data_IF_900093382030
#
_entry.id   IF_900093382030
#
_cell.length_a   1.000
_cell.length_b   1.000
_cell.length_c   1.000
_cell.angle_alpha   90.00
_cell.angle_beta   90.00
_cell.angle_gamma   90.00
#
_symmetry.space_group_name_H-M   'P 1'
#
loop_
_entity.id
_entity.type
_entity.pdbx_description
1 polymer ?
#
# COMPACT_ATOMS: atom_id res chain seq x y z
N UNK A 1 14.54 7.32 0.53
CA UNK A 1 13.84 5.40 1.11
C UNK A 1 12.44 5.93 1.35
N UNK A 2 11.89 4.78 0.83
CA UNK A 2 10.13 4.46 1.10
C UNK A 2 9.91 4.62 2.51
N UNK A 3 8.68 5.14 2.69
CA UNK A 3 8.02 4.92 4.24
C UNK A 3 7.78 3.79 4.58
N UNK A 4 8.16 3.32 5.55
CA UNK A 4 7.30 2.21 6.85
C UNK A 4 6.81 2.15 7.61
N UNK A 5 6.44 3.58 7.81
CA UNK A 5 5.50 4.46 9.03
C UNK A 5 3.90 4.51 8.42
N UNK A 6 2.89 4.53 9.06
CA UNK A 6 1.68 4.23 9.00
C UNK A 6 1.66 6.19 8.69
N UNK A 7 0.68 6.30 7.86
CA UNK A 7 0.34 7.71 7.25
C UNK A 7 -0.50 8.52 8.38
N UNK A 8 -0.81 9.24 8.71
CA UNK A 8 -2.02 9.61 9.26
C UNK A 8 -3.03 10.37 8.23
N UNK A 9 -4.31 9.97 8.46
CA UNK A 9 -5.33 9.71 8.02
C UNK A 9 -6.67 10.53 8.29
N UNK A 10 -6.33 11.30 9.64
CA UNK A 10 -7.47 12.16 10.02
C UNK A 10 -6.53 13.46 10.59
N UNK A 11 -7.17 14.20 10.83
CA UNK A 11 -6.83 15.27 11.71
C UNK A 11 -7.21 15.10 13.34
N UNK A 12 -7.92 14.98 12.65
CA UNK A 12 -9.06 14.57 14.60
C UNK A 12 -8.81 13.41 15.70
N UNK A 13 -7.83 13.73 16.43
CA UNK A 13 -7.11 12.48 16.85
C UNK A 13 -7.83 11.18 17.74
N UNK A 14 -9.30 11.74 17.37
CA UNK A 14 -10.33 10.44 18.14
C UNK A 14 -10.56 9.67 16.83
N UNK A 15 -10.40 10.02 15.81
CA UNK A 15 -10.83 9.28 14.65
C UNK A 15 -9.55 8.86 14.02
N UNK A 16 -7.98 9.30 14.15
CA UNK A 16 -6.83 8.18 14.08
C UNK A 16 -6.61 7.49 14.82
N UNK A 17 -7.46 7.68 16.27
CA UNK A 17 -7.26 6.78 17.19
C UNK A 17 -7.60 5.44 16.56
N UNK A 18 -9.72 5.94 16.50
CA UNK A 18 -10.25 4.69 15.80
C UNK A 18 -9.85 3.76 14.56
N UNK A 19 -8.88 4.99 13.88
CA UNK A 19 -8.82 4.01 12.71
C UNK A 19 -7.78 3.02 12.79
N UNK A 20 -6.18 3.57 13.96
CA UNK A 20 -5.81 2.64 14.46
C UNK A 20 -6.01 1.36 14.94
N UNK A 21 -7.54 1.57 15.76
CA UNK A 21 -7.83 0.31 16.66
C UNK A 21 -8.04 -0.92 15.97
N UNK A 22 -8.80 -0.40 14.46
CA UNK A 22 -9.97 -1.13 13.73
C UNK A 22 -8.69 -2.32 12.92
N UNK A 23 -7.41 -1.08 12.23
CA UNK A 23 -6.55 -1.92 11.82
C UNK A 23 -5.52 -2.77 12.49
N UNK A 24 -5.13 -2.07 13.53
CA UNK A 24 -4.23 -2.89 14.17
C UNK A 24 -4.53 -4.04 15.00
N UNK A 25 -6.16 -4.19 15.23
CA UNK A 25 -6.53 -5.72 15.71
C UNK A 25 -7.02 -6.33 15.00
N UNK A 26 -6.91 -6.23 13.72
CA UNK A 26 -7.99 -7.15 12.44
C UNK A 26 -6.96 -8.31 11.81
N UNK A 27 -5.82 -7.83 12.45
CA UNK A 27 -4.53 -8.99 11.13
C UNK A 27 -4.38 -9.82 12.41
N UNK A 28 -4.67 -10.81 12.76
CA UNK A 28 -4.17 -12.45 13.39
C UNK A 28 -2.93 -13.04 12.83
N UNK A 29 -2.85 -12.89 12.01
CA UNK A 29 -1.52 -13.57 11.04
C UNK A 29 -0.42 -12.32 10.69
N UNK A 30 0.75 -12.11 11.02
CA UNK A 30 1.52 -11.24 9.96
C UNK A 30 1.78 -11.16 8.77
N UNK A 31 1.71 -10.16 8.06
CA UNK A 31 2.12 -9.78 6.55
C UNK A 31 2.85 -10.38 6.45
N UNK A 32 3.04 -11.24 5.13
CA UNK A 32 4.15 -11.22 4.27
C UNK A 32 4.43 -10.25 3.01
N UNK A 33 5.61 -10.07 2.93
CA UNK A 33 6.45 -9.34 1.87
C UNK A 33 5.81 -10.25 0.23
N UNK A 34 5.04 -9.67 -0.82
CA UNK A 34 4.45 -10.02 -1.73
C UNK A 34 4.99 -9.52 -3.22
N UNK A 35 4.93 -9.87 -4.17
CA UNK A 35 5.45 -9.47 -5.33
C UNK A 35 4.68 -9.47 -6.08
N UNK A 36 4.05 -8.31 -7.43
CA UNK A 36 3.38 -8.65 -8.23
C UNK A 36 3.57 -9.67 -8.94
N UNK A 37 2.84 -10.32 -9.76
CA UNK A 37 2.85 -11.36 -10.78
C UNK A 37 3.79 -10.81 -11.77
N UNK A 38 4.91 -11.76 -11.78
CA UNK A 38 5.38 -11.78 -12.90
C UNK A 38 6.85 -10.75 -12.75
N UNK A 39 7.11 -9.85 -11.71
CA UNK A 39 7.59 -8.74 -10.87
C UNK A 39 8.94 -9.52 -10.53
N UNK A 40 10.08 -9.08 -11.13
CA UNK A 40 11.48 -9.53 -10.18
C UNK A 40 11.25 -8.77 -9.01
N UNK A 41 11.93 -9.18 -8.00
CA UNK A 41 12.34 -8.43 -6.47
C UNK A 41 13.40 -7.12 -6.93
N UNK A 42 14.02 -7.33 -8.22
CA UNK A 42 15.22 -6.28 -8.66
C UNK A 42 14.22 -4.91 -9.38
N UNK A 43 13.11 -5.39 -10.04
CA UNK A 43 12.52 -4.50 -10.80
C UNK A 43 11.61 -3.76 -10.09
N UNK A 44 11.28 -4.77 -9.06
CA UNK A 44 10.18 -3.92 -8.15
C UNK A 44 11.13 -3.24 -7.14
N UNK A 45 12.13 -3.52 -6.86
CA UNK A 45 12.86 -2.53 -6.10
C UNK A 45 13.33 -1.08 -6.76
N UNK A 46 13.60 -1.46 -8.25
CA UNK A 46 13.78 -0.23 -9.37
C UNK A 46 12.56 0.77 -9.18
N UNK A 47 11.53 -0.06 -9.37
CA UNK A 47 10.33 0.76 -9.26
C UNK A 47 10.05 1.38 -8.14
N UNK A 48 10.40 0.97 -7.13
CA UNK A 48 9.97 1.60 -5.66
C UNK A 48 11.08 2.98 -5.79
N UNK A 49 11.97 2.90 -6.06
CA UNK A 49 12.82 4.06 -6.16
C UNK A 49 12.62 5.09 -7.45
N UNK A 50 11.96 4.75 -8.22
CA UNK A 50 11.36 5.76 -9.23
C UNK A 50 10.22 6.41 -8.64
N UNK A 51 9.44 5.27 -7.73
CA UNK A 51 8.24 6.08 -7.36
C UNK A 51 8.44 7.04 -6.05
N UNK A 52 9.79 6.58 -5.12
CA UNK A 52 9.98 8.02 -4.15
C UNK A 52 10.32 8.83 -4.88
N UNK A 53 11.61 8.88 -6.25
CA UNK A 53 11.49 9.64 -6.93
C UNK A 53 10.42 11.03 -7.20
N UNK A 54 9.46 10.37 -7.42
CA UNK A 54 8.14 11.12 -8.28
C UNK A 54 7.34 11.77 -7.20
N UNK A 55 6.96 11.20 -6.06
CA UNK A 55 6.36 11.21 -4.64
C UNK A 55 6.75 11.97 -3.36
N UNK A 56 8.33 11.53 -3.38
CA UNK A 56 9.23 11.85 -2.31
C UNK A 56 8.98 10.40 -1.54
N UNK A 57 9.32 10.34 -0.30
CA UNK A 57 9.54 9.11 0.95
C UNK A 57 8.44 9.04 1.58
N UNK A 58 7.46 9.66 1.66
CA UNK A 58 5.93 10.02 2.42
C UNK A 58 4.99 9.69 1.72
N UNK A 59 5.35 9.79 0.26
CA UNK A 59 4.33 8.92 -1.38
C UNK A 59 4.78 7.49 -1.31
N UNK A 60 5.00 6.80 -0.38
CA UNK A 60 5.37 5.65 -0.46
C UNK A 60 5.73 4.85 0.50
N UNK A 61 4.70 3.07 0.65
CA UNK A 61 4.72 3.13 1.83
C UNK A 61 4.68 1.09 1.43
N UNK A 62 6.16 0.91 2.10
CA UNK A 62 6.51 -0.25 1.74
C UNK A 62 6.16 -1.15 3.25
N UNK A 63 6.45 -2.63 3.06
CA UNK A 63 6.56 -3.20 4.77
C UNK A 63 5.19 -3.26 5.58
N UNK A 64 5.27 -3.38 7.10
CA UNK A 64 4.40 -3.71 7.75
C UNK A 64 3.18 -2.36 7.29
N UNK A 65 3.73 -1.20 7.09
CA UNK A 65 2.76 -0.52 6.99
C UNK A 65 1.53 -0.75 6.09
N UNK A 66 1.83 -1.47 5.18
CA UNK A 66 0.54 -1.96 4.25
C UNK A 66 -0.30 -2.67 4.85
N UNK A 67 -0.37 -2.78 6.03
CA UNK A 67 -1.52 -3.46 7.28
C UNK A 67 -2.61 -2.47 7.22
N UNK A 68 -2.83 -1.16 7.10
CA UNK A 68 -3.88 -0.41 6.67
C UNK A 68 -4.16 0.02 5.54
N UNK A 69 -3.74 -0.77 4.26
CA UNK A 69 -4.62 -1.40 2.90
C UNK A 69 -4.85 -2.93 2.67
N UNK A 70 -4.99 -3.45 4.45
CA UNK A 70 -5.70 -4.51 4.29
C UNK A 70 -6.79 -4.74 4.50
N UNK A 71 -8.00 -5.24 4.35
CA UNK A 71 -9.26 -4.98 4.81
C UNK A 71 -9.33 -5.74 6.20
N UNK A 72 -10.00 -4.65 7.18
CA UNK A 72 -9.63 -5.87 8.35
C UNK A 72 -10.55 -6.58 8.77
N UNK A 73 -11.65 -6.54 7.29
CA UNK A 73 -12.45 -8.01 8.04
C UNK A 73 -12.45 -9.22 6.89
N UNK A 74 -11.18 -9.41 6.37
CA UNK A 74 -10.64 -10.55 5.57
C UNK A 74 -10.65 -11.54 6.05
N UNK A 75 -11.32 -13.06 5.42
CA UNK A 75 -11.36 -13.92 6.12
C UNK A 75 -10.20 -14.87 5.18
N UNK A 76 -9.45 -14.72 4.29
CA UNK A 76 -8.49 -15.64 3.74
C UNK A 76 -7.39 -15.28 4.25
N UNK A 77 -6.86 -15.09 5.39
CA UNK A 77 -5.82 -14.59 6.58
C UNK A 77 -5.18 -15.92 6.53
N UNK A 78 -5.58 -17.49 6.41
CA UNK A 78 -5.13 -18.34 6.60
C UNK A 78 -4.96 -19.53 4.90
N UNK A 79 -5.67 -18.60 3.58
CA UNK A 79 -5.54 -18.99 2.77
C UNK A 79 -4.88 -18.26 1.52
N UNK A 80 -3.47 -18.53 1.25
CA UNK A 80 -2.45 -17.62 0.59
C UNK A 80 -3.25 -17.30 -1.08
N UNK A 81 -3.61 -18.26 -1.20
CA UNK A 81 -4.11 -17.86 -2.35
C UNK A 81 -5.42 -17.20 -3.21
N UNK A 82 -6.19 -16.87 -2.01
CA UNK A 82 -7.37 -16.16 -1.78
C UNK A 82 -6.69 -14.71 -0.84
N UNK A 83 -6.07 -14.45 -0.68
CA UNK A 83 -5.45 -13.48 0.47
C UNK A 83 -4.94 -12.40 -0.41
N UNK A 84 -5.46 -10.94 -0.25
CA UNK A 84 -5.31 -10.11 -0.73
C UNK A 84 -4.38 -9.06 -0.23
N UNK A 85 -2.85 -8.94 -0.03
CA UNK A 85 -2.04 -8.41 -0.30
C UNK A 85 -1.60 -7.47 -1.22
N UNK A 86 -0.99 -5.87 -0.80
CA UNK A 86 -0.72 -5.03 -1.65
C UNK A 86 1.04 -5.55 -1.56
N UNK A 87 1.63 -5.21 -2.49
CA UNK A 87 3.51 -5.06 -2.59
C UNK A 87 3.86 -3.97 -2.11
N UNK A 88 2.77 -2.96 -2.31
CA UNK A 88 3.56 -1.10 -1.70
C UNK A 88 2.36 -0.52 -1.74
N UNK A 89 1.94 0.58 -1.77
CA UNK A 89 1.18 1.46 -1.82
C UNK A 89 1.87 3.28 -2.46
N UNK A 90 1.10 3.61 -3.01
CA UNK A 90 1.70 5.04 -3.69
C UNK A 90 0.56 5.86 -3.31
N UNK A 91 1.16 7.11 -3.09
CA UNK A 91 -0.03 8.32 -2.61
C UNK A 91 -0.14 9.36 -3.61
N UNK A 92 -0.49 9.59 -4.58
CA UNK A 92 -0.02 10.72 -5.35
C UNK A 92 -1.24 12.01 -4.60
N UNK A 93 -0.60 13.30 -4.65
CA UNK A 93 -1.03 14.42 -4.41
C UNK A 93 -1.35 15.04 -5.34
N UNK A 94 -1.35 14.99 -6.51
CA UNK A 94 -1.37 15.91 -8.18
C UNK A 94 -1.61 14.88 -8.89
N UNK A 95 -2.02 15.45 -10.23
CA UNK A 95 -2.45 14.48 -11.40
C UNK A 95 -1.10 14.15 -12.22
N UNK A 96 0.06 15.35 -11.72
CA UNK A 96 1.40 15.20 -12.68
C UNK A 96 1.85 14.12 -11.91
N UNK A 97 1.58 13.78 -10.54
CA UNK A 97 2.25 12.78 -9.99
C UNK A 97 1.86 11.84 -10.06
N UNK A 98 0.27 11.65 -10.72
CA UNK A 98 -0.51 10.21 -10.61
C UNK A 98 -0.05 9.59 -12.10
N UNK A 99 0.32 10.67 -13.39
CA UNK A 99 0.96 10.43 -14.17
C UNK A 99 2.46 9.78 -14.84
N UNK A 100 3.06 10.60 -13.59
CA UNK A 100 4.42 9.57 -13.20
C UNK A 100 4.56 8.32 -12.69
N UNK A 101 3.51 8.28 -11.53
CA UNK A 101 3.27 6.84 -11.15
C UNK A 101 2.64 6.27 -12.23
N UNK A 102 2.37 6.55 -13.08
CA UNK A 102 1.56 5.45 -14.57
C UNK A 102 2.52 4.98 -15.11
N UNK A 103 3.33 6.14 -15.73
CA UNK A 103 4.78 5.82 -16.47
C UNK A 103 4.91 4.92 -15.80
N UNK A 104 5.81 4.97 -14.67
CA UNK A 104 7.00 4.17 -13.37
C UNK A 104 5.88 2.61 -14.04
N UNK A 105 4.78 2.47 -13.30
CA UNK A 105 3.77 1.08 -13.33
C UNK A 105 4.05 0.38 -14.70
N UNK A 106 3.61 1.45 -16.02
CA UNK A 106 3.95 0.91 -17.51
C UNK A 106 5.21 -0.22 -18.03
N UNK A 107 5.87 0.90 -17.13
CA UNK A 107 7.92 0.57 -17.23
C UNK A 107 7.93 -0.67 -17.01
N UNK A 108 7.49 -1.17 -15.84
CA UNK A 108 8.07 -2.63 -14.95
C UNK A 108 6.92 -3.21 -14.89
N UNK A 109 5.71 -2.85 -15.31
CA UNK A 109 4.57 -4.17 -15.81
C UNK A 109 4.38 -4.18 -14.33
N UNK A 110 4.05 -2.89 -13.66
CA UNK A 110 3.25 -3.10 -12.15
C UNK A 110 1.57 -3.04 -12.47
N UNK A 111 1.14 -4.40 -11.53
CA UNK A 111 -0.34 -4.02 -11.53
C UNK A 111 -0.68 -2.88 -10.49
N UNK A 112 -2.30 -2.20 -10.76
CA UNK A 112 -2.03 -0.91 -9.82
C UNK A 112 -3.76 -1.47 -9.44
N UNK A 113 -3.90 -1.47 -8.03
CA UNK A 113 -5.76 -1.19 -7.23
C UNK A 113 -5.50 0.54 -6.95
N UNK A 114 -6.65 1.05 -7.79
CA UNK A 114 -7.06 2.67 -7.69
C UNK A 114 -7.94 2.24 -6.94
N UNK A 115 -7.75 3.23 -5.64
CA UNK A 115 -9.12 3.67 -4.62
C UNK A 115 -8.97 5.02 -4.05
N UNK A 116 -9.86 6.12 -3.48
CA UNK A 116 -10.16 7.07 -3.13
C UNK A 116 -9.85 6.60 -1.41
N UNK A 117 -10.76 6.59 -0.44
CA UNK A 117 -10.90 6.46 0.86
C UNK A 117 -10.55 4.47 1.24
N UNK A 118 -10.62 4.16 0.52
CA UNK A 118 -10.40 2.65 0.73
C UNK A 118 -11.96 2.01 1.84
N UNK A 119 -12.65 2.55 2.03
CA UNK A 119 -14.11 1.68 3.11
C UNK A 119 -14.84 1.17 2.36
N UNK A 120 -14.67 0.70 1.05
CA UNK A 120 -15.23 -0.57 0.97
C UNK A 120 -15.02 -2.23 2.11
N UNK A 121 -15.40 -1.94 3.13
CA UNK A 121 -15.11 -2.84 3.88
C UNK A 121 -16.55 -4.06 3.77
N UNK A 122 -16.20 -5.09 3.73
CA UNK A 122 -17.00 -6.01 3.70
C UNK A 122 -17.22 -6.97 2.40
#
# INVERSE_FOLDING_TARGET
MASTKLPIRYQDPEYQETHRAVFQGSLTRPLKQVLPPGVTHADFKLAIEEFVRALGPDGVIVGDAISDYVDPYELYEDNESERKVASAAVLPRSVEELQSILKVANKYTIPLWTFSRGKNLG
#
